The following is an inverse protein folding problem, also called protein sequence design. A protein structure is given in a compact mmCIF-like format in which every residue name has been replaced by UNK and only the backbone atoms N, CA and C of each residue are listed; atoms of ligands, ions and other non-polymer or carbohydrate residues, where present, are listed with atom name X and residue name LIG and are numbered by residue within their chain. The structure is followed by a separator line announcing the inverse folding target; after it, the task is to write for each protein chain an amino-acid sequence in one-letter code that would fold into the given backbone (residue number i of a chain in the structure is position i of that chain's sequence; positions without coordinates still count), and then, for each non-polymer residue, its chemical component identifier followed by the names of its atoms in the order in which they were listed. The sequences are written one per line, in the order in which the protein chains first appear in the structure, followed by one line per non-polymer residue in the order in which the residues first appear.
data_IF_675261144456
#
_entry.id   IF_675261144456
#
_cell.length_a   1.000
_cell.length_b   1.000
_cell.length_c   1.000
_cell.angle_alpha   90.00
_cell.angle_beta   90.00
_cell.angle_gamma   90.00
#
_symmetry.space_group_name_H-M   'P 1'
#
loop_
_entity.id
_entity.type
_entity.pdbx_description
1 polymer ?
#
# COMPACT_ATOMS: atom_id res chain seq x y z
N UNK A 1 31.99 -52.94 -2.13
CA UNK A 1 31.61 -51.20 -1.82
C UNK A 1 30.76 -50.55 -3.19
N UNK A 2 29.72 -50.54 -2.72
CA UNK A 2 28.71 -49.90 -3.83
C UNK A 2 28.49 -48.34 -2.91
N UNK A 3 28.81 -47.33 -4.15
CA UNK A 3 28.59 -45.85 -3.61
C UNK A 3 27.08 -46.18 -4.07
N UNK A 4 26.38 -45.58 -3.37
CA UNK A 4 24.78 -45.16 -3.32
C UNK A 4 24.61 -43.74 -3.99
N UNK A 5 24.44 -43.91 -5.31
CA UNK A 5 24.45 -42.37 -6.21
C UNK A 5 22.82 -41.76 -4.93
N UNK A 6 23.00 -40.86 -4.89
CA UNK A 6 22.26 -40.06 -4.23
C UNK A 6 21.27 -39.11 -5.39
N UNK A 7 20.71 -40.45 -5.71
CA UNK A 7 19.23 -39.92 -6.77
C UNK A 7 18.71 -38.58 -6.30
N UNK A 8 19.13 -36.83 -6.44
CA UNK A 8 18.68 -35.79 -6.32
C UNK A 8 17.14 -35.61 -7.01
N UNK A 9 16.07 -35.85 -6.11
CA UNK A 9 14.96 -35.72 -6.83
C UNK A 9 14.66 -34.19 -8.00
N UNK A 10 13.91 -34.48 -8.75
CA UNK A 10 13.94 -33.76 -9.81
C UNK A 10 13.56 -32.07 -9.30
N UNK A 11 14.18 -30.62 -9.50
CA UNK A 11 13.77 -29.80 -9.53
C UNK A 11 12.66 -29.40 -9.69
N UNK A 12 11.71 -29.14 -8.93
CA UNK A 12 9.85 -28.45 -9.34
C UNK A 12 9.94 -27.32 -9.44
N UNK A 13 9.24 -26.83 -10.48
CA UNK A 13 9.40 -25.47 -10.96
C UNK A 13 8.43 -25.10 -9.53
N UNK A 14 9.32 -23.77 -9.54
CA UNK A 14 9.25 -22.85 -8.10
C UNK A 14 8.57 -21.28 -8.71
N UNK A 15 8.08 -20.54 -8.34
CA UNK A 15 7.78 -18.99 -8.99
C UNK A 15 7.86 -18.31 -7.56
N UNK A 16 8.83 -17.36 -7.18
CA UNK A 16 8.58 -16.53 -6.06
C UNK A 16 8.50 -14.82 -6.37
N UNK A 17 7.34 -14.50 -6.48
CA UNK A 17 6.63 -12.84 -6.77
C UNK A 17 6.79 -11.96 -5.62
N UNK A 18 6.87 -10.85 -5.89
CA UNK A 18 6.41 -9.47 -5.29
C UNK A 18 5.30 -9.20 -5.81
N UNK A 19 4.28 -8.85 -4.87
CA UNK A 19 3.34 -7.91 -5.18
C UNK A 19 2.98 -6.55 -3.75
N UNK A 20 2.21 -5.50 -5.38
CA UNK A 20 2.11 -4.32 -4.10
C UNK A 20 0.94 -3.86 -4.41
N UNK A 21 0.76 -3.57 -3.00
CA UNK A 21 -0.87 -3.01 -2.77
C UNK A 21 -1.11 -1.59 -2.70
N UNK A 22 -0.36 -0.53 -3.64
CA UNK A 22 -0.16 0.30 -3.79
C UNK A 22 -1.97 1.45 -3.58
N UNK A 23 -2.24 2.11 -2.32
CA UNK A 23 -3.06 2.70 -1.82
C UNK A 23 -2.67 3.92 -1.74
N UNK A 24 -3.38 4.89 -2.38
CA UNK A 24 -3.70 6.31 -2.61
C UNK A 24 -4.97 6.85 -1.36
N UNK A 25 -5.54 8.06 -0.80
CA UNK A 25 -6.34 8.73 -0.30
C UNK A 25 -6.69 9.51 -1.60
N UNK A 26 -8.10 9.34 -2.34
CA UNK A 26 -8.98 10.20 -3.35
C UNK A 26 -9.27 11.05 -2.20
N UNK A 27 -8.75 12.46 -2.53
CA UNK A 27 -9.22 14.16 -1.79
C UNK A 27 -10.82 14.34 -2.31
N UNK A 28 -11.47 13.88 -3.49
CA UNK A 28 -12.77 13.89 -3.71
C UNK A 28 -13.89 12.99 -3.59
N UNK A 29 -13.69 12.31 -3.28
CA UNK A 29 -14.27 10.79 -2.60
C UNK A 29 -14.15 10.59 -1.33
N UNK A 30 -13.54 11.15 -1.07
CA UNK A 30 -13.06 10.98 0.67
C UNK A 30 -12.77 9.31 0.65
N UNK A 31 -12.07 8.48 -0.11
CA UNK A 31 -12.18 7.12 -0.35
C UNK A 31 -10.30 6.61 -0.26
N UNK A 32 -10.46 5.33 0.21
CA UNK A 32 -8.83 4.90 -0.31
C UNK A 32 -9.15 4.02 -1.31
N UNK A 33 -7.93 4.04 -2.31
CA UNK A 33 -8.43 3.44 -3.91
C UNK A 33 -6.95 2.51 -3.97
N UNK A 34 -7.05 1.35 -4.71
CA UNK A 34 -5.85 0.95 -4.98
C UNK A 34 -5.63 0.81 -6.08
N UNK A 35 -4.13 0.76 -6.34
CA UNK A 35 -3.79 0.99 -7.93
C UNK A 35 -3.84 -0.26 -8.45
N UNK A 36 -4.63 -0.98 -9.76
CA UNK A 36 -4.22 -2.22 -10.54
C UNK A 36 -3.28 -1.62 -11.91
N UNK A 37 -2.77 -2.40 -12.48
CA UNK A 37 -2.63 -2.78 -13.83
C UNK A 37 -3.12 -3.90 -14.17
N UNK A 38 -3.22 -3.33 -16.18
CA UNK A 38 -3.68 -4.15 -16.82
C UNK A 38 -2.94 -5.78 -17.14
N UNK A 39 -2.76 -6.65 -16.79
CA UNK A 39 -1.75 -7.71 -17.21
C UNK A 39 -1.40 -7.44 -18.52
N UNK A 40 -0.19 -7.63 -19.12
CA UNK A 40 -0.13 -7.81 -20.47
C UNK A 40 0.47 -9.67 -21.00
N UNK A 41 0.31 -10.30 -20.34
CA UNK A 41 0.55 -12.01 -20.58
C UNK A 41 -0.27 -12.89 -19.62
N UNK A 42 -0.41 -13.70 -20.17
CA UNK A 42 -1.03 -15.29 -19.40
C UNK A 42 -0.20 -15.08 -18.29
N UNK A 43 -1.03 -16.11 -17.38
CA UNK A 43 -2.35 -16.41 -16.99
C UNK A 43 -3.08 -15.18 -17.04
N UNK A 44 -4.26 -15.45 -17.48
CA UNK A 44 -5.40 -13.86 -17.12
C UNK A 44 -4.49 -12.66 -18.40
N UNK A 45 -4.45 -12.77 -19.07
CA UNK A 45 -4.38 -11.87 -20.01
C UNK A 45 -5.21 -10.55 -20.27
N UNK A 46 -4.50 -9.41 -20.21
CA UNK A 46 -5.82 -8.18 -20.51
C UNK A 46 -6.82 -7.84 -19.01
N UNK A 47 -6.36 -9.22 -17.76
CA UNK A 47 -7.02 -8.61 -16.65
C UNK A 47 -6.21 -7.74 -15.62
N UNK A 48 -7.13 -7.01 -14.78
CA UNK A 48 -7.06 -6.29 -13.76
C UNK A 48 -6.26 -6.48 -12.77
N UNK A 49 -5.18 -6.56 -11.90
CA UNK A 49 -3.92 -7.21 -11.24
C UNK A 49 -3.57 -5.60 -10.31
N UNK A 50 -2.98 -6.87 -9.38
CA UNK A 50 -1.94 -6.03 -8.55
C UNK A 50 -0.72 -5.81 -9.44
N UNK A 51 -0.43 -4.64 -9.37
CA UNK A 51 1.50 -4.48 -10.08
C UNK A 51 1.89 -5.49 -9.34
N UNK A 52 2.85 -6.39 -10.01
CA UNK A 52 3.53 -7.49 -9.29
C UNK A 52 4.80 -8.48 -10.50
N UNK A 53 5.59 -8.60 -9.72
CA UNK A 53 6.68 -9.00 -10.45
C UNK A 53 6.90 -10.47 -10.32
N UNK A 54 7.87 -11.23 -10.89
CA UNK A 54 8.40 -12.50 -10.76
C UNK A 54 9.85 -12.38 -10.57
N UNK A 55 10.45 -12.77 -9.73
CA UNK A 55 11.81 -12.27 -8.96
C UNK A 55 13.12 -13.58 -9.62
N UNK A 56 14.07 -13.06 -9.93
CA UNK A 56 14.92 -14.23 -10.82
C UNK A 56 13.58 -14.29 -12.31
N UNK A 57 13.23 -13.78 -12.69
CA UNK A 57 12.33 -13.96 -13.97
C UNK A 57 13.54 -13.34 -15.21
N UNK A 58 12.48 -12.74 -16.14
CA UNK A 58 13.76 -11.79 -17.31
C UNK A 58 15.31 -11.06 -16.60
N UNK A 59 14.89 -10.72 -15.29
CA UNK A 59 16.11 -9.94 -14.65
C UNK A 59 16.84 -11.07 -13.44
N UNK A 60 17.91 -10.93 -13.84
CA UNK A 60 18.46 -11.32 -11.95
C UNK A 60 18.22 -10.32 -10.97
N UNK A 61 17.29 -10.91 -9.75
CA UNK A 61 17.14 -9.84 -8.97
C UNK A 61 18.41 -10.29 -7.88
N UNK A 62 19.54 -9.33 -7.33
CA UNK A 62 20.85 -9.88 -6.30
C UNK A 62 19.58 -9.90 -4.39
N UNK A 63 18.46 -9.25 -4.21
CA UNK A 63 17.93 -9.21 -3.13
C UNK A 63 16.43 -9.09 -3.69
N UNK A 64 15.52 -9.07 -2.65
CA UNK A 64 14.28 -8.73 -2.48
C UNK A 64 14.03 -7.57 -2.52
N UNK A 65 14.59 -6.58 -1.71
CA UNK A 65 14.72 -4.76 -2.16
C UNK A 65 15.05 -4.44 -3.49
N UNK A 66 16.00 -5.31 -4.23
CA UNK A 66 16.07 -5.04 -5.65
C UNK A 66 14.89 -4.96 -6.49
N UNK A 67 14.16 -6.71 -5.85
CA UNK A 67 13.09 -6.66 -7.03
C UNK A 67 12.00 -5.44 -6.52
N UNK A 68 12.00 -5.14 -5.18
CA UNK A 68 10.42 -4.01 -4.82
C UNK A 68 11.09 -3.14 -5.78
N UNK A 69 12.54 -2.58 -5.81
CA UNK A 69 12.79 -1.35 -6.52
C UNK A 69 12.69 -1.56 -8.00
N UNK A 70 12.75 -2.54 -8.36
CA UNK A 70 12.89 -3.15 -9.96
C UNK A 70 10.87 -2.62 -9.99
N UNK A 71 10.04 -3.55 -9.59
CA UNK A 71 8.79 -3.28 -9.30
C UNK A 71 8.36 -2.01 -9.50
N UNK A 72 9.06 -0.95 -8.24
CA UNK A 72 8.58 0.40 -8.36
C UNK A 72 9.00 1.22 -9.25
N UNK A 73 10.11 1.02 -10.38
CA UNK A 73 11.11 1.84 -11.02
C UNK A 73 9.73 1.50 -12.39
N UNK A 74 9.04 0.22 -13.24
CA UNK A 74 8.38 -0.20 -14.01
C UNK A 74 7.13 0.43 -14.32
N UNK A 75 7.23 0.58 -15.43
CA UNK A 75 5.42 0.83 -15.52
C UNK A 75 4.47 0.16 -14.96
N UNK A 76 4.37 -0.62 -14.21
CA UNK A 76 3.26 -0.97 -13.61
C UNK A 76 2.78 0.16 -12.18
N UNK A 77 4.03 0.12 -11.86
CA UNK A 77 4.05 1.42 -10.92
C UNK A 77 4.49 2.72 -11.68
N UNK A 78 5.49 2.94 -11.67
CA UNK A 78 6.00 4.24 -12.49
C UNK A 78 5.85 5.30 -11.57
N UNK A 79 5.67 5.56 -10.52
CA UNK A 79 5.49 6.89 -9.61
C UNK A 79 6.27 6.59 -8.22
N UNK A 80 6.41 7.30 -7.79
CA UNK A 80 7.08 7.90 -6.55
C UNK A 80 5.98 7.60 -5.29
N UNK A 81 6.30 6.36 -4.83
CA UNK A 81 5.85 5.86 -3.14
C UNK A 81 6.30 6.85 -2.27
N UNK A 82 5.57 7.27 -1.20
CA UNK A 82 5.74 7.86 -0.08
C UNK A 82 6.37 6.77 0.82
N UNK A 83 5.54 6.08 0.97
CA UNK A 83 5.89 4.87 2.04
C UNK A 83 5.61 3.49 1.58
N UNK A 84 6.46 2.65 2.25
CA UNK A 84 6.42 1.22 2.01
C UNK A 84 6.87 0.21 2.83
N UNK A 85 5.94 -0.87 3.21
CA UNK A 85 6.37 -1.38 3.89
C UNK A 85 5.82 -3.23 3.79
N UNK A 86 6.50 -4.20 3.83
CA UNK A 86 6.30 -5.93 4.14
C UNK A 86 5.28 -5.98 4.49
N UNK A 87 3.60 -6.59 4.11
CA UNK A 87 2.92 -7.26 4.75
C UNK A 87 3.30 -8.90 5.34
N UNK A 88 3.17 -9.35 4.68
CA UNK A 88 3.72 -10.95 4.44
C UNK A 88 3.76 -11.53 3.43
N UNK A 89 4.09 -13.20 3.28
CA UNK A 89 4.79 -14.12 2.26
C UNK A 89 3.49 -14.80 3.01
N UNK A 90 2.92 -15.16 1.58
CA UNK A 90 1.83 -16.42 1.15
C UNK A 90 2.41 -17.20 0.19
N UNK A 91 2.06 -18.52 0.33
CA UNK A 91 2.82 -19.50 -0.92
C UNK A 91 1.66 -20.84 -0.47
N UNK A 92 1.51 -21.46 -1.85
CA UNK A 92 0.93 -22.50 -1.90
C UNK A 92 0.56 -23.46 -3.33
N UNK A 93 0.34 -24.13 -3.55
CA UNK A 93 -0.01 -25.07 -4.70
C UNK A 93 -0.98 -24.17 -5.93
N UNK A 94 -2.01 -23.40 -5.04
CA UNK A 94 -3.14 -23.40 -6.10
C UNK A 94 -3.07 -21.65 -6.38
N UNK A 95 -2.31 -20.85 -5.67
CA UNK A 95 -2.33 -19.31 -5.89
C UNK A 95 -2.06 -19.06 -7.61
N UNK A 96 -1.36 -19.98 -7.69
CA UNK A 96 -0.54 -19.73 -9.45
C UNK A 96 -0.64 -20.79 -10.08
N UNK A 97 -1.86 -20.82 -11.09
CA UNK A 97 -1.77 -21.65 -11.63
C UNK A 97 -0.77 -22.51 -12.27
N UNK A 98 0.39 -22.05 -12.63
CA UNK A 98 1.43 -22.62 -13.31
C UNK A 98 2.88 -23.67 -12.56
N UNK A 99 2.53 -23.61 -11.27
CA UNK A 99 3.43 -23.85 -10.20
C UNK A 99 3.07 -23.74 -8.89
N UNK A 100 3.79 -24.62 -8.03
CA UNK A 100 3.78 -24.38 -6.80
C UNK A 100 4.49 -22.43 -6.49
N UNK A 101 4.17 -21.46 -5.46
CA UNK A 101 4.64 -20.14 -5.88
C UNK A 101 4.35 -19.61 -4.43
N UNK A 102 5.17 -19.25 -3.74
CA UNK A 102 5.18 -18.04 -3.07
C UNK A 102 5.28 -16.23 -3.78
N UNK A 103 4.39 -15.33 -2.43
CA UNK A 103 4.31 -14.12 -3.16
C UNK A 103 4.47 -13.74 -1.73
N UNK A 104 5.90 -12.66 -1.53
CA UNK A 104 5.88 -11.42 -0.79
C UNK A 104 5.70 -10.14 -1.01
N UNK A 105 4.07 -9.60 -0.23
CA UNK A 105 3.25 -8.68 -0.87
C UNK A 105 3.66 -6.97 0.26
N UNK A 106 3.50 -5.98 -0.63
CA UNK A 106 3.62 -5.09 0.31
C UNK A 106 2.72 -4.19 0.09
N UNK A 107 1.99 -3.44 1.55
CA UNK A 107 1.46 -2.25 1.42
C UNK A 107 2.96 -1.02 1.19
N UNK A 108 1.96 -0.08 -0.08
CA UNK A 108 2.46 1.33 -0.19
C UNK A 108 1.50 2.48 0.19
N UNK A 109 1.79 3.40 -0.23
CA UNK A 109 1.77 4.66 -0.04
C UNK A 109 1.96 5.68 -1.07
N UNK A 110 1.04 5.94 -1.97
CA UNK A 110 1.18 7.18 -2.77
C UNK A 110 0.56 8.24 -2.18
N UNK A 111 1.53 9.51 -1.50
CA UNK A 111 1.08 10.95 -1.30
C UNK A 111 0.94 11.56 -2.47
N UNK A 112 0.68 11.93 -3.32
CA UNK A 112 0.67 12.64 -4.31
C UNK A 112 0.03 12.02 -5.66
N UNK A 113 -0.78 12.76 -6.17
CA UNK A 113 -1.28 12.92 -7.48
C UNK A 113 -0.10 11.84 -8.76
N UNK A 114 -0.99 10.92 -9.57
CA UNK A 114 -0.06 10.25 -10.19
C UNK A 114 -1.07 9.93 -11.64
N UNK A 115 -0.01 10.75 -12.46
CA UNK A 115 -0.19 10.24 -14.23
C UNK A 115 -0.16 9.30 -14.32
N UNK A 116 -1.56 8.74 -14.64
CA UNK A 116 -1.68 6.55 -14.75
C UNK A 116 -1.41 6.49 -16.62
N UNK A 117 -0.72 5.73 -16.76
CA UNK A 117 -0.59 5.36 -18.16
C UNK A 117 -2.14 4.55 -18.39
N UNK A 118 -2.09 4.07 -19.79
CA UNK A 118 -3.87 3.34 -19.91
C UNK A 118 -3.55 2.07 -19.49
N UNK A 119 -2.95 1.11 -18.98
CA UNK A 119 -2.70 0.04 -18.42
C UNK A 119 -2.97 0.54 -17.21
N UNK A 120 -3.53 1.40 -16.14
CA UNK A 120 -3.10 1.54 -15.23
C UNK A 120 -4.34 2.26 -14.38
N UNK A 121 -5.12 1.92 -13.52
CA UNK A 121 -6.01 2.41 -12.54
C UNK A 121 -6.38 2.09 -11.36
N UNK A 122 -6.93 3.24 -10.71
CA UNK A 122 -7.70 3.18 -9.47
C UNK A 122 -8.41 2.91 -9.41
N UNK A 123 -8.74 1.86 -8.30
CA UNK A 123 -10.03 1.11 -7.99
C UNK A 123 -10.66 1.14 -6.44
N UNK A 124 -11.56 1.63 -6.26
CA UNK A 124 -12.05 2.04 -4.70
C UNK A 124 -11.64 0.64 -3.67
N UNK A 125 -11.16 0.90 -2.85
CA UNK A 125 -10.61 -0.25 -2.25
C UNK A 125 -11.65 -1.41 -1.38
N UNK A 126 -12.90 -0.04 -1.14
CA UNK A 126 -14.06 -1.07 -0.46
C UNK A 126 -14.87 -2.16 -1.45
N UNK A 127 -14.57 -1.60 -2.93
CA UNK A 127 -15.17 -2.50 -4.32
C UNK A 127 -14.28 -4.07 -4.12
N UNK A 128 -13.32 -4.07 -4.16
CA UNK A 128 -12.19 -4.80 -3.92
C UNK A 128 -12.44 -5.95 -2.41
N UNK A 129 -12.44 -5.39 -1.51
CA UNK A 129 -13.23 -5.96 -0.04
C UNK A 129 -14.46 -6.73 -0.08
N UNK A 130 -15.62 -5.88 -0.94
CA UNK A 130 -17.10 -6.26 -0.96
C UNK A 130 -16.88 -7.56 -2.31
N UNK A 131 -15.99 -7.69 -2.87
CA UNK A 131 -15.82 -8.63 -4.32
C UNK A 131 -16.61 -8.27 -4.98
N UNK A 132 -17.37 -7.27 -5.02
CA UNK A 132 -17.44 -6.10 -6.47
C UNK A 132 -17.10 -6.42 -7.81
N UNK A 133 -15.02 -6.53 -7.33
CA UNK A 133 -14.33 -6.75 -8.31
C UNK A 133 -13.24 -8.08 -8.10
N UNK A 134 -13.21 -8.64 -8.47
CA UNK A 134 -12.86 -10.21 -8.46
C UNK A 134 -11.35 -9.50 -9.77
N UNK A 135 -9.90 -10.03 -8.81
CA UNK A 135 -8.65 -10.29 -9.40
C UNK A 135 -8.21 -11.05 -9.65
N UNK A 136 -7.02 -11.80 -10.49
CA UNK A 136 -6.68 -12.31 -10.71
C UNK A 136 -5.76 -13.00 -9.59
N UNK A 137 -5.30 -14.37 -9.50
CA UNK A 137 -4.47 -15.21 -8.56
C UNK A 137 -5.57 -15.26 -7.23
N UNK A 138 -4.93 -14.95 -6.22
CA UNK A 138 -5.13 -14.76 -5.06
C UNK A 138 -5.07 -13.35 -4.21
N UNK A 139 -5.25 -12.28 -4.94
CA UNK A 139 -5.10 -10.69 -4.94
C UNK A 139 -5.63 -10.12 -4.07
N UNK A 140 -7.34 -10.30 -4.32
CA UNK A 140 -7.83 -10.01 -3.48
C UNK A 140 -8.19 -10.49 -2.04
N UNK A 141 -7.30 -11.43 -1.67
CA UNK A 141 -6.94 -12.07 -0.11
C UNK A 141 -5.70 -11.38 0.10
N UNK A 142 -4.63 -10.87 -1.01
CA UNK A 142 -3.47 -10.27 -0.64
C UNK A 142 -3.59 -8.83 0.02
N UNK A 143 -5.01 -8.30 -0.99
CA UNK A 143 -5.69 -6.60 -0.19
C UNK A 143 -6.40 -6.80 1.05
N UNK A 144 -7.28 -7.97 1.43
CA UNK A 144 -7.54 -8.00 2.20
C UNK A 144 -6.48 -7.93 4.20
N UNK A 145 -5.75 -8.77 3.60
CA UNK A 145 -4.65 -8.86 4.36
C UNK A 145 -3.67 -7.05 4.77
N UNK A 146 -3.92 -6.19 3.52
CA UNK A 146 -3.18 -5.08 3.75
C UNK A 146 -4.16 -4.14 4.02
N UNK A 147 -4.97 -4.53 3.95
CA UNK A 147 -6.27 -3.27 4.30
C UNK A 147 -6.41 -3.91 6.19
N UNK A 148 -6.28 -4.53 6.60
CA UNK A 148 -5.73 -5.30 8.04
C UNK A 148 -5.10 -4.76 8.56
N UNK A 149 -3.76 -4.75 7.75
CA UNK A 149 -2.75 -4.19 8.18
C UNK A 149 -2.60 -2.77 8.69
N UNK A 150 -3.09 -2.29 7.19
CA UNK A 150 -3.65 -0.24 7.14
C UNK A 150 -4.63 -0.23 8.75
N UNK A 151 -5.55 -1.08 8.73
CA UNK A 151 -6.51 -0.85 10.11
C UNK A 151 -5.55 -1.12 11.17
N UNK A 152 -5.26 -2.25 11.51
CA UNK A 152 -4.25 -2.33 13.09
C UNK A 152 -3.30 -1.27 13.23
N UNK A 153 -2.41 -0.69 11.70
CA UNK A 153 -1.29 0.07 12.31
C UNK A 153 -1.63 1.64 12.59
N UNK A 154 -3.77 1.91 12.32
CA UNK A 154 -3.87 2.76 11.83
C UNK A 154 -4.10 3.49 13.55
N UNK A 155 -4.83 2.37 14.05
CA UNK A 155 -5.27 2.46 15.78
C UNK A 155 -3.76 2.91 16.44
N UNK A 156 -2.31 2.61 16.20
CA UNK A 156 -1.89 3.32 17.15
C UNK A 156 -0.34 3.67 16.37
N UNK A 157 -0.43 4.21 15.53
CA UNK A 157 0.77 5.04 14.48
C UNK A 157 -0.22 6.04 13.79
N UNK A 158 1.16 6.75 13.13
CA UNK A 158 1.12 7.91 12.60
C UNK A 158 0.53 7.55 10.49
N UNK A 159 0.55 6.62 10.20
CA UNK A 159 0.63 6.00 9.25
C UNK A 159 -0.85 6.36 8.39
N UNK A 160 -1.51 6.55 8.45
CA UNK A 160 -2.71 7.26 7.78
C UNK A 160 -1.95 8.94 7.49
N UNK A 161 -1.38 9.55 7.81
CA UNK A 161 -1.06 10.94 7.86
C UNK A 161 -0.32 10.86 6.23
N UNK A 162 0.46 9.71 6.18
CA UNK A 162 1.53 9.33 5.32
C UNK A 162 0.61 9.72 3.46
N UNK A 163 -0.93 9.70 3.58
CA UNK A 163 -1.56 9.41 2.49
C UNK A 163 -1.48 11.34 2.11
N UNK A 164 -1.88 12.36 3.19
CA UNK A 164 -2.08 13.70 2.73
C UNK A 164 -0.56 14.22 2.47
N UNK A 165 0.55 13.72 2.41
CA UNK A 165 2.20 14.38 1.92
C UNK A 165 2.44 15.60 2.49
N UNK A 166 3.46 15.74 1.84
CA UNK A 166 3.75 17.14 3.11
C UNK A 166 3.04 18.47 3.86
N UNK A 167 2.21 18.45 3.67
CA UNK A 167 1.07 19.31 3.79
C UNK A 167 -0.32 18.89 4.05
N UNK A 168 -1.22 19.04 5.52
CA UNK A 168 -2.49 19.22 5.57
C UNK A 168 -3.02 19.68 6.71
N UNK A 169 -4.02 19.43 6.97
CA UNK A 169 -5.24 20.16 8.12
C UNK A 169 -5.69 19.03 8.66
N UNK A 170 -6.28 19.78 9.69
CA UNK A 170 -6.76 18.70 11.13
C UNK A 170 -7.90 18.22 10.60
N UNK A 171 -8.89 18.71 10.03
CA UNK A 171 -9.87 18.55 9.15
C UNK A 171 -9.86 16.69 8.34
N UNK A 172 -8.90 16.84 7.44
CA UNK A 172 -7.90 15.99 6.13
C UNK A 172 -7.57 14.62 7.28
N UNK A 173 -6.54 15.02 8.28
CA UNK A 173 -5.98 14.55 9.00
C UNK A 173 -7.22 13.35 9.62
N UNK A 174 -8.62 14.14 10.51
CA UNK A 174 -9.21 12.94 10.86
C UNK A 174 -10.34 12.51 9.68
N UNK A 175 -10.29 13.18 8.79
CA UNK A 175 -11.19 12.19 7.30
C UNK A 175 -10.14 10.81 7.02
N UNK A 176 -8.65 10.95 7.02
CA UNK A 176 -7.94 9.72 6.21
C UNK A 176 -8.05 8.75 7.27
N UNK A 177 -7.77 9.52 8.70
CA UNK A 177 -8.21 8.14 9.81
C UNK A 177 -9.53 7.55 9.97
N UNK A 178 -10.52 8.57 9.53
CA UNK A 178 -11.83 7.61 9.78
C UNK A 178 -11.79 6.60 8.79
N UNK A 179 -11.23 6.93 7.29
CA UNK A 179 -11.63 5.51 6.26
C UNK A 179 -10.80 4.61 6.52
N UNK A 180 -9.76 5.14 7.07
CA UNK A 180 -8.63 3.69 7.40
C UNK A 180 -9.01 2.94 8.44
N UNK A 181 -9.78 3.66 9.65
CA UNK A 181 -10.15 2.83 10.61
C UNK A 181 -11.74 2.20 10.44
N UNK A 182 -12.34 2.73 9.33
CA UNK A 182 -13.93 2.56 9.05
C UNK A 182 -14.97 2.73 9.86
N UNK A 183 -14.44 3.88 10.60
CA UNK A 183 -15.63 4.35 11.70
C UNK A 183 -14.88 6.24 11.94
N UNK A 184 -16.33 6.73 12.03
CA UNK A 184 -15.68 8.64 12.50
C UNK A 184 -14.71 8.56 13.70
N UNK A 185 -13.88 9.12 13.55
CA UNK A 185 -12.81 9.48 14.52
C UNK A 185 -13.24 10.97 14.64
N UNK A 186 -13.14 11.18 16.51
CA UNK A 186 -13.40 12.43 16.84
C UNK A 186 -12.30 13.02 16.85
N UNK A 187 -13.02 14.52 16.07
CA UNK A 187 -11.79 15.65 16.04
C UNK A 187 -10.91 16.25 17.53
N UNK A 188 -11.26 15.62 19.00
CA UNK A 188 -10.76 15.45 20.58
C UNK A 188 -9.78 14.78 20.04
N UNK A 189 -9.71 13.42 20.41
CA UNK A 189 -8.87 12.37 19.83
C UNK A 189 -7.64 12.47 18.40
N UNK A 190 -7.90 13.24 17.24
CA UNK A 190 -7.41 13.74 16.27
C UNK A 190 -6.52 15.14 16.72
N UNK A 191 -7.23 15.98 17.42
CA UNK A 191 -6.22 17.21 18.16
C UNK A 191 -4.93 16.72 19.17
N UNK A 192 -5.64 15.88 19.66
CA UNK A 192 -4.58 15.44 20.79
C UNK A 192 -3.34 14.35 20.23
N UNK A 193 -3.45 14.15 19.02
CA UNK A 193 -2.42 13.52 18.43
C UNK A 193 -1.77 14.12 17.34
N UNK A 194 -2.20 15.28 16.84
CA UNK A 194 -1.31 16.03 16.17
C UNK A 194 -0.68 16.95 17.15
N UNK A 195 -1.02 17.19 18.63
CA UNK A 195 -0.08 17.99 19.34
C UNK A 195 1.28 17.37 19.86
N UNK A 196 0.56 15.87 20.34
CA UNK A 196 1.85 15.08 20.41
C UNK A 196 2.99 14.81 19.17
N UNK A 197 2.22 14.95 18.31
CA UNK A 197 3.14 14.99 16.97
C UNK A 197 4.44 16.29 16.84
N UNK A 198 3.26 17.40 16.98
CA UNK A 198 4.30 18.46 17.24
C UNK A 198 5.26 19.12 18.20
N UNK A 199 5.00 17.97 19.09
CA UNK A 199 5.92 18.12 20.56
C UNK A 199 7.13 17.11 19.83
N UNK A 200 6.87 16.17 19.64
CA UNK A 200 7.76 15.22 19.04
C UNK A 200 8.57 15.77 17.80
N UNK A 201 8.19 16.75 17.75
CA UNK A 201 9.10 17.42 15.59
C UNK A 201 8.75 16.70 14.78
N UNK A 202 7.50 16.22 14.72
CA UNK A 202 7.37 15.60 13.48
C UNK A 202 6.46 16.20 12.67
N UNK A 203 5.56 17.24 13.18
CA UNK A 203 4.60 18.37 12.38
C UNK A 203 5.09 19.62 12.84
N UNK A 204 4.92 20.57 11.97
CA UNK A 204 5.07 21.62 12.46
C UNK A 204 3.56 22.78 11.74
N UNK A 205 3.32 23.85 12.30
CA UNK A 205 2.35 24.94 11.79
C UNK A 205 2.88 25.62 11.14
N UNK A 206 2.43 25.63 9.61
CA UNK A 206 2.28 26.88 8.53
C UNK A 206 2.36 27.96 8.30
N UNK A 207 1.93 28.43 9.54
CA UNK A 207 1.50 29.54 9.46
C UNK A 207 0.20 29.91 8.27
N UNK A 208 0.21 28.97 6.90
CA UNK A 208 -1.17 28.67 6.15
C UNK A 208 -2.20 28.19 6.22
N UNK A 209 -3.02 28.88 5.62
CA UNK A 209 -4.50 28.74 5.40
C UNK A 209 -5.17 27.66 4.03
N UNK A 210 -5.96 26.77 4.07
CA UNK A 210 -6.02 26.21 3.28
C UNK A 210 -7.87 26.40 2.92
N UNK A 211 -7.75 26.83 1.61
CA UNK A 211 -9.39 27.22 1.45
C UNK A 211 -9.54 26.24 1.17
N UNK A 212 -10.96 25.31 0.93
CA UNK A 212 -11.46 24.33 -0.04
C UNK A 212 -12.49 25.37 -0.60
N UNK A 213 -12.84 24.90 -1.63
CA UNK A 213 -14.22 25.16 -2.33
C UNK A 213 -15.33 25.59 -1.59
N UNK A 214 -16.18 27.08 -1.27
CA UNK A 214 -16.76 26.76 0.18
C UNK A 214 -16.87 26.69 1.49
N UNK A 215 -15.40 26.47 1.90
CA UNK A 215 -14.99 26.07 2.78
C UNK A 215 -14.52 27.43 3.98
N UNK A 216 -14.52 27.36 5.32
CA UNK A 216 -13.57 27.84 6.10
C UNK A 216 -11.95 28.00 5.94
N UNK A 217 -11.22 28.50 5.97
CA UNK A 217 -9.94 28.53 5.46
C UNK A 217 -9.43 27.83 6.86
N UNK A 218 -8.80 26.80 6.80
CA UNK A 218 -8.28 26.03 7.75
C UNK A 218 -6.46 26.23 7.66
N UNK A 219 -6.26 25.91 9.37
CA UNK A 219 -4.62 26.27 9.68
C UNK A 219 -4.26 24.69 9.36
N UNK A 220 -2.95 24.99 8.53
CA UNK A 220 -2.39 23.58 7.99
C UNK A 220 -0.71 23.60 8.52
N UNK A 221 -0.69 21.69 8.69
CA UNK A 221 0.42 21.66 9.40
C UNK A 221 1.21 20.80 8.16
N UNK A 222 2.75 20.94 8.62
CA UNK A 222 4.15 20.89 7.32
C UNK A 222 4.01 19.38 8.29
N UNK A 223 4.39 18.11 7.60
CA UNK A 223 5.27 17.42 7.63
C UNK A 223 6.72 17.50 7.68
N UNK A 224 7.64 17.70 9.08
CA UNK A 224 9.05 17.38 9.09
C UNK A 224 9.39 16.40 8.71
N UNK A 225 8.91 14.92 8.98
CA UNK A 225 9.81 13.47 8.86
C UNK A 225 8.86 13.01 7.46
N UNK A 226 8.69 13.55 6.32
CA UNK A 226 8.10 12.57 5.49
C UNK A 226 8.89 10.82 5.14
N UNK A 227 7.45 9.68 4.96
CA UNK A 227 7.68 8.43 4.93
C UNK A 227 7.77 7.93 6.33
N UNK A 228 8.41 8.70 7.70
CA UNK A 228 8.55 7.90 8.91
C UNK A 228 7.05 8.09 9.79
N UNK A 229 7.22 6.96 10.13
CA UNK A 229 5.40 6.41 10.86
C UNK A 229 5.81 6.92 12.29
N UNK A 230 5.62 7.83 13.24
CA UNK A 230 5.34 7.53 14.38
C UNK A 230 4.42 6.95 15.17
N UNK A 231 4.75 6.42 16.64
CA UNK A 231 4.03 5.33 17.14
C UNK A 231 3.79 5.99 18.76
N UNK A 232 1.96 5.97 18.67
CA UNK A 232 1.42 6.37 19.42
C UNK A 232 1.41 5.51 20.90
N UNK A 233 1.67 5.77 22.09
CA UNK A 233 1.52 5.23 23.61
C UNK A 233 0.04 4.52 23.69
N UNK A 234 -1.12 5.12 23.22
CA UNK A 234 -2.57 4.60 23.03
C UNK A 234 -2.53 4.77 22.05
N UNK A 235 -3.58 3.72 21.50
CA UNK A 235 -4.34 2.99 20.43
C UNK A 235 -5.76 4.33 20.14
N UNK A 236 -6.47 4.29 19.31
CA UNK A 236 -7.75 5.53 18.97
C UNK A 236 -8.37 4.30 19.91
N UNK A 237 -9.23 4.52 20.98
CA UNK A 237 -10.39 3.96 21.96
C UNK A 237 -11.39 4.22 20.78
#
# INVERSE_FOLDING_TARGET
MSQTEHDTPPKMDYLHTIDLVVLRYCRKTLALEVLLHKRPSEPFAESWALPGLVLNGEVRDVSMDAGVKRLIESEKIGVRLGYIEQVGTVGNAFRDPRCWSSSTFYLAILDQDANLNERQKFVPLQALLSRESLLPFDHNDLIDQTAERLYSKSLYSSLPLLFLGSEFSAPEATAIYSVALGRPVLKSSMRQRLIKLTEEGYIKETGRKKSGEGIKAQATVENLKPGRIFYFDRSFA
#
